data_IF_174346091319
#
_entry.id   IF_174346091319
#
_cell.length_a   1.000
_cell.length_b   1.000
_cell.length_c   1.000
_cell.angle_alpha   90.00
_cell.angle_beta   90.00
_cell.angle_gamma   90.00
#
_symmetry.space_group_name_H-M   'P 1'
#
loop_
_entity.id
_entity.type
_entity.pdbx_description
1 polymer ?
#
# COMPACT_ATOMS: atom_id res chain seq x y z
N UNK A 1 16.40 -6.18 -14.41
CA UNK A 1 16.90 -7.11 -15.48
C UNK A 1 16.00 -6.58 -16.75
N UNK A 2 14.67 -5.44 -16.68
CA UNK A 2 14.34 -5.03 -18.27
C UNK A 2 15.16 -4.54 -19.22
N UNK A 3 16.35 -4.21 -18.49
CA UNK A 3 17.38 -3.91 -19.82
C UNK A 3 18.36 -4.88 -20.62
N UNK A 4 18.05 -5.68 -19.83
CA UNK A 4 18.22 -7.02 -21.69
C UNK A 4 17.78 -6.33 -22.37
N UNK A 5 19.11 -6.57 -23.67
CA UNK A 5 18.70 -6.37 -24.90
C UNK A 5 17.72 -7.73 -25.89
N UNK A 6 17.98 -8.73 -25.11
CA UNK A 6 17.72 -10.10 -25.95
C UNK A 6 16.27 -10.45 -25.23
N UNK A 7 15.76 -9.70 -23.72
CA UNK A 7 14.34 -9.82 -23.20
C UNK A 7 13.80 -8.36 -23.40
N UNK A 8 14.66 -7.39 -24.13
CA UNK A 8 13.60 -6.21 -24.60
C UNK A 8 12.94 -6.83 -25.81
N UNK A 9 13.64 -7.30 -26.71
CA UNK A 9 13.19 -7.91 -28.25
C UNK A 9 11.96 -8.73 -27.96
N UNK A 10 12.40 -9.61 -27.09
CA UNK A 10 11.03 -10.72 -26.87
C UNK A 10 9.40 -9.87 -26.38
N UNK A 11 10.02 -9.17 -25.53
CA UNK A 11 8.83 -7.89 -24.70
C UNK A 11 8.42 -7.48 -25.97
N UNK A 12 8.80 -6.46 -26.63
CA UNK A 12 8.68 -5.88 -27.68
C UNK A 12 7.98 -6.79 -28.92
N UNK A 13 8.53 -8.11 -29.35
CA UNK A 13 7.68 -8.80 -29.96
C UNK A 13 6.38 -9.53 -29.56
N UNK A 14 6.09 -9.35 -27.86
CA UNK A 14 4.79 -10.09 -26.88
C UNK A 14 4.13 -8.68 -27.26
N UNK A 15 4.33 -7.61 -27.33
CA UNK A 15 2.90 -6.17 -27.07
C UNK A 15 3.01 -6.28 -28.43
N UNK A 16 3.34 -6.33 -29.79
CA UNK A 16 2.85 -6.36 -31.25
C UNK A 16 1.96 -7.37 -31.16
N UNK A 17 2.28 -8.55 -30.76
CA UNK A 17 1.69 -9.83 -31.16
C UNK A 17 0.24 -9.68 -29.78
N UNK A 18 0.29 -8.93 -29.04
CA UNK A 18 -0.83 -8.68 -28.15
C UNK A 18 -1.73 -7.45 -29.06
N UNK A 19 -1.47 -6.40 -29.42
CA UNK A 19 -2.07 -5.37 -29.93
C UNK A 19 -2.49 -6.22 -31.69
N UNK A 20 -1.56 -7.08 -32.20
CA UNK A 20 -2.63 -7.53 -33.54
C UNK A 20 -3.67 -8.64 -33.21
N UNK A 21 -3.76 -9.11 -31.66
CA UNK A 21 -4.79 -10.25 -31.05
C UNK A 21 -6.31 -9.24 -30.89
N UNK A 22 -5.80 -8.21 -30.34
CA UNK A 22 -6.96 -7.48 -30.51
C UNK A 22 -7.94 -6.59 -31.79
N UNK A 23 -7.44 -6.58 -32.40
CA UNK A 23 -8.21 -6.47 -33.74
C UNK A 23 -8.48 -7.35 -34.58
N UNK A 24 -7.40 -9.05 -34.57
CA UNK A 24 -7.85 -9.90 -34.93
C UNK A 24 -7.27 -11.31 -34.49
N UNK A 25 -8.82 -12.05 -34.17
CA UNK A 25 -8.56 -13.31 -33.66
C UNK A 25 -8.24 -14.50 -34.65
N UNK A 26 -6.61 -14.49 -34.30
CA UNK A 26 -6.29 -15.30 -35.11
C UNK A 26 -5.36 -16.46 -34.45
N UNK A 27 -5.55 -17.97 -34.22
CA UNK A 27 -5.21 -18.88 -33.55
C UNK A 27 -3.33 -19.19 -33.87
N UNK A 28 -3.01 -18.65 -35.18
CA UNK A 28 -1.49 -18.40 -35.23
C UNK A 28 -0.59 -17.49 -34.38
N UNK A 29 -1.24 -16.35 -34.82
CA UNK A 29 -0.90 -15.44 -33.55
C UNK A 29 -1.15 -15.61 -31.83
N UNK A 30 -2.14 -16.23 -31.65
CA UNK A 30 -2.17 -17.15 -30.48
C UNK A 30 -0.85 -17.89 -29.65
N UNK A 31 -0.54 -18.55 -30.50
CA UNK A 31 0.24 -19.55 -30.79
C UNK A 31 2.03 -18.62 -30.48
N UNK A 32 1.88 -17.99 -31.87
CA UNK A 32 3.15 -17.48 -31.51
C UNK A 32 2.86 -16.07 -30.58
N UNK A 33 2.20 -15.29 -29.64
CA UNK A 33 2.18 -15.08 -28.76
C UNK A 33 2.43 -16.11 -27.05
N UNK A 34 1.84 -16.54 -27.19
CA UNK A 34 2.02 -18.01 -26.01
C UNK A 34 3.41 -18.48 -26.34
N UNK A 35 4.32 -18.71 -27.60
CA UNK A 35 5.25 -19.37 -27.79
C UNK A 35 6.49 -18.15 -26.80
N UNK A 36 5.71 -16.52 -27.28
CA UNK A 36 6.88 -15.84 -26.73
C UNK A 36 6.92 -15.53 -25.54
N UNK A 37 5.92 -15.62 -25.11
CA UNK A 37 5.26 -15.51 -23.72
C UNK A 37 6.42 -16.48 -22.61
N UNK A 38 6.22 -17.68 -23.65
CA UNK A 38 6.42 -18.76 -22.42
C UNK A 38 8.37 -18.73 -22.34
N UNK A 39 8.90 -17.66 -23.59
CA UNK A 39 10.06 -17.87 -23.46
C UNK A 39 10.68 -16.50 -22.51
N UNK A 40 9.93 -15.14 -22.46
CA UNK A 40 10.15 -14.61 -21.53
C UNK A 40 10.42 -14.90 -20.06
N UNK A 41 9.15 -16.02 -19.64
CA UNK A 41 9.46 -16.67 -18.43
C UNK A 41 10.56 -17.48 -18.08
N UNK A 42 11.23 -18.57 -19.47
CA UNK A 42 12.20 -19.09 -19.39
C UNK A 42 13.64 -18.18 -18.79
N UNK A 43 13.68 -17.36 -19.65
CA UNK A 43 14.93 -16.48 -19.74
C UNK A 43 14.63 -15.51 -17.92
N UNK A 44 13.52 -15.17 -18.07
CA UNK A 44 13.86 -14.17 -16.58
C UNK A 44 14.05 -15.60 -15.24
N UNK A 45 13.15 -16.59 -15.26
CA UNK A 45 13.76 -17.66 -14.50
C UNK A 45 15.40 -18.39 -14.62
N UNK A 46 16.11 -18.37 -15.38
CA UNK A 46 16.79 -18.21 -15.79
C UNK A 46 18.07 -17.82 -15.31
N UNK A 47 18.02 -16.03 -15.78
CA UNK A 47 18.70 -15.33 -15.54
C UNK A 47 18.58 -15.09 -13.42
N UNK A 48 17.47 -14.96 -13.07
CA UNK A 48 17.08 -15.13 -12.17
C UNK A 48 17.98 -16.42 -10.86
N UNK A 49 17.54 -17.36 -11.81
CA UNK A 49 18.52 -18.60 -10.67
C UNK A 49 19.92 -18.44 -10.68
N UNK A 50 20.54 -18.12 -12.40
CA UNK A 50 21.82 -17.08 -12.75
C UNK A 50 22.65 -16.52 -11.49
N UNK A 51 21.89 -15.19 -11.21
CA UNK A 51 22.41 -14.06 -10.26
C UNK A 51 21.82 -15.09 -8.92
N UNK A 52 20.81 -15.82 -8.86
CA UNK A 52 20.86 -16.64 -7.24
C UNK A 52 22.21 -17.12 -6.76
N UNK A 53 22.75 -18.07 -7.86
CA UNK A 53 24.12 -18.80 -7.93
C UNK A 53 24.85 -17.99 -7.60
N UNK A 54 25.28 -16.82 -8.53
CA UNK A 54 26.18 -15.60 -8.24
C UNK A 54 26.22 -15.48 -7.04
N UNK A 55 24.99 -14.82 -5.89
CA UNK A 55 24.86 -14.40 -4.36
C UNK A 55 25.62 -15.76 -3.58
N UNK A 56 25.19 -16.79 -4.05
CA UNK A 56 24.97 -17.61 -2.92
C UNK A 56 26.65 -18.25 -3.14
N UNK A 57 27.19 -18.07 -4.32
CA UNK A 57 28.75 -18.68 -3.96
C UNK A 57 29.65 -17.47 -3.32
N UNK A 58 28.84 -15.82 -3.17
CA UNK A 58 29.85 -14.98 -2.68
C UNK A 58 29.46 -15.08 -0.96
N UNK A 59 28.50 -15.67 -0.30
CA UNK A 59 27.81 -15.66 0.97
C UNK A 59 28.81 -16.93 1.65
N UNK A 60 29.78 -16.55 2.96
CA UNK A 60 30.21 -17.10 3.38
C UNK A 60 29.36 -17.18 4.79
N UNK A 61 30.10 -18.44 5.60
CA UNK A 61 29.23 -19.02 7.05
C UNK A 61 29.60 -17.52 8.00
N UNK A 62 30.19 -16.32 7.85
CA UNK A 62 30.85 -15.53 8.66
C UNK A 62 30.13 -14.07 8.01
N UNK A 63 28.96 -14.47 7.07
CA UNK A 63 28.60 -13.30 6.48
C UNK A 63 27.52 -12.83 7.57
N UNK A 64 27.74 -11.49 7.67
CA UNK A 64 27.27 -10.66 8.94
C UNK A 64 25.52 -10.43 7.97
N UNK A 65 24.30 -10.75 9.24
CA UNK A 65 23.07 -10.96 9.15
C UNK A 65 22.50 -9.03 8.21
N UNK A 66 22.96 -8.34 8.29
CA UNK A 66 22.96 -7.00 7.61
C UNK A 66 23.47 -7.01 5.95
N UNK A 67 24.29 -7.45 5.82
CA UNK A 67 24.80 -7.78 4.42
C UNK A 67 24.22 -8.95 3.42
N UNK A 68 23.43 -9.74 4.40
CA UNK A 68 22.50 -10.53 4.22
C UNK A 68 21.11 -10.70 3.55
N UNK A 69 21.06 -9.40 4.52
CA UNK A 69 19.82 -8.52 4.31
C UNK A 69 19.46 -7.66 2.82
N UNK A 70 20.83 -6.83 3.19
CA UNK A 70 21.22 -6.23 1.52
C UNK A 70 20.87 -6.90 0.49
N UNK A 71 22.05 -8.15 0.36
CA UNK A 71 21.90 -9.06 -0.43
C UNK A 71 20.52 -9.82 -1.23
N UNK A 72 19.61 -9.78 -0.31
CA UNK A 72 18.62 -10.37 -0.62
C UNK A 72 17.36 -9.18 -0.87
N UNK A 73 17.95 -7.94 -0.86
CA UNK A 73 16.56 -6.38 -0.90
C UNK A 73 17.28 -6.25 -2.62
N UNK A 74 18.47 -6.69 -2.54
CA UNK A 74 18.96 -6.13 -3.98
C UNK A 74 18.99 -7.30 -5.01
N UNK A 75 18.45 -8.31 -5.08
CA UNK A 75 17.64 -9.26 -5.26
C UNK A 75 15.56 -8.81 -5.66
N UNK A 76 15.55 -8.16 -4.68
CA UNK A 76 13.88 -7.46 -5.04
C UNK A 76 13.94 -6.67 -5.90
N UNK A 77 15.32 -5.90 -6.27
CA UNK A 77 14.62 -4.94 -6.83
C UNK A 77 15.07 -4.87 -7.87
N UNK A 78 15.03 -6.25 -8.74
CA UNK A 78 15.46 -6.36 -10.05
C UNK A 78 13.74 -7.00 -10.60
N UNK A 79 12.92 -6.84 -10.31
CA UNK A 79 11.51 -6.89 -10.41
C UNK A 79 11.69 -5.59 -11.05
N UNK A 80 10.87 -5.15 -12.50
CA UNK A 80 10.14 -4.00 -12.22
C UNK A 80 8.90 -4.17 -10.88
N UNK A 81 9.95 -2.77 -9.90
CA UNK A 81 9.14 -2.23 -9.47
C UNK A 81 8.32 -1.63 -10.51
N UNK A 82 7.09 -1.68 -10.21
CA UNK A 82 5.86 -1.68 -10.50
C UNK A 82 5.94 -0.08 -8.92
N UNK A 83 6.57 0.62 -8.62
CA UNK A 83 6.35 1.32 -6.97
C UNK A 83 4.77 0.88 -6.96
N UNK A 84 4.57 0.09 -6.52
CA UNK A 84 3.16 -0.08 -5.73
C UNK A 84 3.34 1.07 -4.79
N UNK A 85 3.43 2.46 -5.26
CA UNK A 85 3.39 3.23 -4.10
C UNK A 85 2.31 3.51 -3.55
N UNK A 86 2.23 3.27 -2.60
CA UNK A 86 0.57 3.19 -1.92
C UNK A 86 0.45 4.73 -1.59
N UNK A 87 1.57 5.87 -2.44
CA UNK A 87 0.92 7.13 -2.45
C UNK A 87 -0.47 6.65 -3.21
N UNK A 88 -1.68 7.54 -2.94
CA UNK A 88 -2.84 7.98 -3.26
C UNK A 88 -2.84 9.04 -3.68
N UNK A 89 -3.20 8.76 -5.18
CA UNK A 89 -3.25 10.03 -6.19
C UNK A 89 -4.09 10.72 -5.91
N UNK A 90 -4.17 12.69 -6.67
CA UNK A 90 -5.32 12.66 -6.64
C UNK A 90 -6.06 12.19 -8.40
N UNK A 91 -7.02 13.03 -8.49
CA UNK A 91 -7.80 12.44 -9.44
C UNK A 91 -6.99 12.99 -10.74
N UNK A 92 -6.27 13.90 -11.03
CA UNK A 92 -5.45 13.96 -11.89
C UNK A 92 -4.16 13.09 -11.89
N UNK A 93 -3.80 12.38 -10.92
CA UNK A 93 -2.58 11.42 -11.22
C UNK A 93 -1.45 12.04 -10.29
N UNK A 94 -1.48 13.20 -9.32
CA UNK A 94 -0.57 13.66 -8.59
C UNK A 94 -0.53 13.55 -7.70
N UNK A 95 0.58 13.36 -6.68
CA UNK A 95 0.75 13.59 -5.16
C UNK A 95 -0.20 14.72 -4.66
N UNK A 96 -0.99 14.96 -3.34
CA UNK A 96 -1.80 16.13 -2.51
C UNK A 96 -0.28 16.70 -1.95
N UNK A 97 -0.76 17.92 -2.20
CA UNK A 97 -0.03 18.96 -1.70
C UNK A 97 0.19 19.50 -0.30
N UNK A 98 -0.71 18.96 0.06
CA UNK A 98 -0.76 19.64 1.53
C UNK A 98 -1.55 18.10 1.95
N UNK A 99 -1.65 18.00 3.92
CA UNK A 99 -2.19 16.92 4.85
C UNK A 99 -3.61 16.64 4.63
N UNK A 100 -4.16 17.43 4.96
CA UNK A 100 -5.72 17.86 4.34
C UNK A 100 -5.99 17.32 3.54
N UNK A 101 -5.67 17.54 2.06
CA UNK A 101 -5.78 17.27 0.67
C UNK A 101 -5.57 15.54 1.26
N UNK A 102 -4.57 15.27 1.29
CA UNK A 102 -3.53 13.88 2.03
C UNK A 102 -5.23 12.74 2.30
N UNK A 103 -5.23 13.05 3.35
CA UNK A 103 -6.03 12.75 4.74
C UNK A 103 -7.68 12.33 4.04
N UNK A 104 -8.17 13.39 3.10
CA UNK A 104 -9.84 12.81 2.26
C UNK A 104 -9.18 12.27 1.12
N UNK A 105 -8.14 12.76 0.39
CA UNK A 105 -7.89 11.27 -0.47
C UNK A 105 -7.36 9.75 -0.35
N UNK A 106 -7.21 9.95 1.14
CA UNK A 106 -6.83 8.50 1.83
C UNK A 106 -7.96 7.85 2.24
N UNK A 107 -8.84 8.89 2.84
CA UNK A 107 -10.25 8.73 3.44
C UNK A 107 -11.26 8.35 2.30
N UNK A 108 -11.66 9.06 0.73
CA UNK A 108 -12.16 8.26 -0.68
C UNK A 108 -11.76 7.54 -0.90
N UNK A 109 -10.31 6.65 -0.95
CA UNK A 109 -9.72 5.80 -1.46
C UNK A 109 -10.07 4.40 -0.40
N UNK A 110 -10.15 4.34 0.54
CA UNK A 110 -10.16 3.72 1.49
C UNK A 110 -11.77 3.15 1.38
N UNK A 111 -12.74 4.51 1.57
CA UNK A 111 -14.33 3.85 1.47
C UNK A 111 -14.73 3.45 0.48
N UNK A 112 -13.87 3.38 -1.13
CA UNK A 112 -14.49 2.81 -2.13
C UNK A 112 -13.78 1.18 -1.80
N UNK A 113 -12.62 1.07 -1.56
CA UNK A 113 -12.36 -0.39 -1.27
C UNK A 113 -12.85 -1.30 -0.02
N UNK A 114 -13.42 -0.23 0.49
CA UNK A 114 -14.01 -1.33 1.92
C UNK A 114 -15.49 -1.25 1.90
N UNK A 115 -15.90 -0.72 0.33
CA UNK A 115 -17.75 -0.92 0.56
C UNK A 115 -17.75 -2.58 0.29
N UNK A 116 -18.29 -3.48 0.97
CA UNK A 116 -18.89 -4.78 1.15
C UNK A 116 -19.25 -4.75 0.00
N UNK A 117 -19.39 -5.92 -0.94
CA UNK A 117 -20.15 -6.26 -1.90
C UNK A 117 -21.03 -7.27 -1.43
N UNK A 118 -22.22 -6.90 -1.05
CA UNK A 118 -23.09 -7.83 -0.71
C UNK A 118 -23.93 -8.43 -1.96
N UNK A 119 -23.86 -9.69 -2.34
CA UNK A 119 -24.78 -10.61 -2.88
C UNK A 119 -26.23 -10.78 -2.04
N UNK A 120 -27.06 -11.24 -3.34
CA UNK A 120 -28.38 -11.65 -2.79
C UNK A 120 -28.37 -12.59 -1.65
N UNK A 121 -27.49 -13.45 -1.51
CA UNK A 121 -27.69 -14.60 -0.22
C UNK A 121 -27.36 -13.34 0.94
N UNK A 122 -26.31 -13.13 0.66
CA UNK A 122 -25.80 -11.57 1.76
C UNK A 122 -26.83 -10.33 2.36
N UNK A 123 -27.80 -10.36 1.70
CA UNK A 123 -28.57 -9.20 2.19
C UNK A 123 -28.95 -9.10 3.22
N UNK A 124 -29.22 -10.31 4.50
CA UNK A 124 -29.52 -9.86 5.86
C UNK A 124 -28.47 -9.45 6.55
N UNK A 125 -27.01 -10.02 5.72
CA UNK A 125 -26.10 -9.61 7.10
C UNK A 125 -25.68 -7.65 6.05
N UNK A 126 -25.93 -7.41 5.15
CA UNK A 126 -25.52 -6.31 4.75
C UNK A 126 -26.42 -5.46 5.54
N UNK A 127 -27.78 -5.93 6.17
CA UNK A 127 -28.69 -4.78 6.66
C UNK A 127 -27.87 -4.78 8.29
N UNK A 128 -27.38 -5.89 8.82
CA UNK A 128 -27.02 -5.91 9.72
C UNK A 128 -25.92 -5.12 10.31
N UNK A 129 -25.15 -5.32 9.17
CA UNK A 129 -23.81 -4.34 8.99
C UNK A 129 -24.22 -2.56 8.72
N UNK A 130 -25.08 -2.52 8.01
CA UNK A 130 -25.55 -1.68 8.24
C UNK A 130 -26.27 -0.56 9.21
N UNK A 131 -27.18 -1.34 9.90
CA UNK A 131 -27.50 -0.86 11.18
C UNK A 131 -26.84 -0.96 12.26
N UNK A 132 -25.45 -1.31 12.64
CA UNK A 132 -24.55 -1.71 13.19
C UNK A 132 -23.61 -0.22 13.35
N UNK A 133 -23.13 0.32 12.11
CA UNK A 133 -22.54 1.51 11.25
C UNK A 133 -23.51 2.32 11.70
N UNK A 134 -24.66 2.32 11.53
CA UNK A 134 -25.99 3.74 11.78
C UNK A 134 -25.77 3.26 13.21
N UNK A 135 -25.96 3.25 14.13
CA UNK A 135 -25.84 2.58 15.44
C UNK A 135 -24.69 3.33 16.36
N UNK A 136 -23.47 2.98 15.47
CA UNK A 136 -22.08 3.46 16.02
C UNK A 136 -22.29 5.42 15.36
N UNK A 137 -22.71 5.79 14.43
CA UNK A 137 -23.13 7.09 13.94
C UNK A 137 -24.20 7.87 14.91
N UNK A 138 -25.06 7.53 15.06
CA UNK A 138 -25.80 7.93 15.72
C UNK A 138 -25.96 7.96 17.39
N UNK A 139 -24.64 7.32 18.04
CA UNK A 139 -24.11 7.48 19.56
C UNK A 139 -23.98 9.06 19.41
N UNK A 140 -25.04 10.02 19.56
CA UNK A 140 -24.95 11.00 20.72
C UNK A 140 -25.27 9.99 22.14
N UNK A 141 -24.00 9.59 22.78
CA UNK A 141 -23.74 9.41 24.36
C UNK A 141 -24.72 10.32 25.18
N UNK A 142 -25.79 10.27 25.02
CA UNK A 142 -26.79 10.90 25.87
C UNK A 142 -26.54 10.40 27.13
N UNK A 143 -25.01 10.59 27.48
CA UNK A 143 -24.35 10.23 28.82
C UNK A 143 -24.13 11.60 29.23
N UNK A 144 -25.00 11.88 30.72
CA UNK A 144 -25.13 13.51 30.69
C UNK A 144 -23.95 13.50 31.39
N UNK A 145 -23.06 12.78 31.61
CA UNK A 145 -21.41 13.17 31.81
C UNK A 145 -20.38 13.31 30.88
N UNK A 146 -21.00 13.79 29.23
CA UNK A 146 -20.51 14.08 28.26
C UNK A 146 -21.30 15.53 27.31
N UNK A 147 -22.73 15.72 27.89
CA UNK A 147 -23.27 16.36 28.01
C UNK A 147 -23.19 18.23 28.47
N UNK A 148 -22.88 17.66 30.07
CA UNK A 148 -22.56 19.10 31.08
C UNK A 148 -21.53 19.81 30.57
N UNK A 149 -21.21 21.28 30.63
CA UNK A 149 -20.37 21.82 30.74
C UNK A 149 -19.88 21.52 32.25
N UNK A 150 -18.52 21.65 32.18
CA UNK A 150 -17.43 21.66 33.40
C UNK A 150 -17.62 22.59 34.35
N UNK A 151 -17.96 22.24 35.77
CA UNK A 151 -17.85 23.08 36.72
C UNK A 151 -16.90 24.15 36.88
N UNK A 152 -16.93 25.52 37.52
CA UNK A 152 -15.60 26.04 37.84
C UNK A 152 -14.70 25.66 39.22
N UNK A 153 -15.86 24.58 39.77
CA UNK A 153 -15.36 23.33 40.91
C UNK A 153 -14.08 22.42 40.38
N UNK A 154 -14.68 21.70 39.55
CA UNK A 154 -14.15 20.88 39.30
C UNK A 154 -12.74 21.13 38.16
N UNK A 155 -12.68 22.22 37.41
CA UNK A 155 -11.74 23.06 36.67
C UNK A 155 -10.60 23.26 38.16
N UNK A 156 -11.03 23.66 38.82
CA UNK A 156 -10.10 24.02 40.14
C UNK A 156 -9.54 23.25 40.72
N UNK A 157 -10.09 21.69 41.03
CA UNK A 157 -9.27 21.28 41.36
C UNK A 157 -8.17 20.33 40.42
N UNK A 158 -8.50 20.07 39.44
CA UNK A 158 -7.66 19.72 38.32
C UNK A 158 -6.32 20.72 38.52
N UNK A 159 -6.55 22.18 38.27
CA UNK A 159 -5.64 23.07 38.52
C UNK A 159 -4.78 22.64 39.54
N UNK A 160 -4.97 22.65 40.59
CA UNK A 160 -4.62 22.37 41.90
C UNK A 160 -3.88 20.89 41.96
N UNK A 161 -4.23 20.08 41.52
CA UNK A 161 -4.13 18.33 40.95
C UNK A 161 -2.60 18.67 40.05
N UNK A 162 -2.38 19.42 39.28
CA UNK A 162 -1.77 19.44 37.75
C UNK A 162 -0.36 20.29 38.78
N UNK A 163 1.04 19.59 38.67
CA UNK A 163 1.80 19.95 39.45
C UNK A 163 2.23 20.81 38.31
N UNK A 164 2.21 22.59 38.65
CA UNK A 164 2.61 23.24 37.57
C UNK A 164 4.46 23.59 37.25
N UNK A 165 5.38 22.67 38.27
CA UNK A 165 6.48 22.56 38.09
C UNK A 165 6.55 21.32 36.98
N UNK A 166 5.79 21.16 36.19
CA UNK A 166 6.05 20.34 35.15
C UNK A 166 5.72 20.68 34.28
N UNK A 167 5.11 21.64 34.30
CA UNK A 167 4.53 22.33 32.50
C UNK A 167 5.68 23.26 32.39
N UNK A 168 5.79 23.95 33.33
CA UNK A 168 7.34 25.23 33.23
C UNK A 168 8.29 24.33 32.64
N UNK A 169 9.00 22.94 33.31
CA UNK A 169 10.10 22.43 32.64
C UNK A 169 9.65 21.76 30.86
N UNK A 170 8.30 21.56 30.93
CA UNK A 170 8.31 21.52 28.93
C UNK A 170 8.13 22.30 28.21
N UNK A 171 7.78 23.74 28.91
CA UNK A 171 7.67 25.04 27.90
C UNK A 171 9.42 25.32 27.83
N UNK A 172 9.92 24.97 28.73
CA UNK A 172 11.68 25.81 28.68
C UNK A 172 12.55 24.67 27.50
N UNK A 173 11.88 23.26 27.47
CA UNK A 173 12.71 22.21 26.76
C UNK A 173 11.97 22.81 24.99
N UNK A 174 11.15 23.60 24.52
CA UNK A 174 10.66 23.96 22.90
C UNK A 174 11.52 25.20 22.29
N UNK A 175 11.55 25.57 23.33
CA UNK A 175 12.22 27.14 23.02
C UNK A 175 14.35 26.77 23.15
N UNK A 176 14.38 25.57 23.33
CA UNK A 176 16.29 25.80 22.72
C UNK A 176 16.66 24.50 21.91
#
# INVERSE_FOLDING_TARGET
MHNDPCLRALVDKRDRLFQNLKYTNNDSIRVEFNKTNAEIKRLYAAKKRASWHEICSKIDARTNNSKLWSIAKSLSRDRPQVEVCNTILTANGFPPNDDRATANILGSHYQKMSRPTFNKADKNTERQAKLAVHKCRSSDLGDPVFLADFSMHELLLVLNALDLKKLCEAATKISA
#
